data_IF_399444867382
#
_entry.id   IF_399444867382
#
_cell.length_a   1.000
_cell.length_b   1.000
_cell.length_c   1.000
_cell.angle_alpha   90.00
_cell.angle_beta   90.00
_cell.angle_gamma   90.00
#
_symmetry.space_group_name_H-M   'P 1'
#
loop_
_entity.id
_entity.type
_entity.pdbx_description
1 polymer ?
#
# COMPACT_ATOMS: atom_id res chain seq x y z
N UNK A 1 61.16 -50.60 30.85
CA UNK A 1 59.92 -51.75 31.64
C UNK A 1 59.30 -50.95 32.43
N UNK A 2 58.11 -51.14 32.45
CA UNK A 2 56.99 -50.50 33.67
C UNK A 2 56.40 -49.21 33.38
N UNK A 3 55.27 -49.10 34.07
CA UNK A 3 54.03 -47.92 33.50
C UNK A 3 53.74 -47.63 34.96
N UNK A 4 53.81 -46.70 35.35
CA UNK A 4 53.36 -46.35 36.35
C UNK A 4 52.33 -44.68 36.70
N UNK A 5 51.02 -44.71 36.49
CA UNK A 5 50.22 -43.68 37.50
C UNK A 5 50.30 -41.76 37.25
N UNK A 6 49.28 -41.68 36.56
CA UNK A 6 48.59 -40.31 36.78
C UNK A 6 48.74 -39.22 38.15
N UNK A 7 48.14 -38.29 37.41
CA UNK A 7 47.44 -37.34 38.24
C UNK A 7 47.05 -35.79 37.06
N UNK A 8 45.83 -35.85 37.44
CA UNK A 8 45.15 -34.62 37.07
C UNK A 8 45.45 -33.47 36.35
N UNK A 9 44.75 -32.24 35.67
CA UNK A 9 43.04 -31.52 36.50
C UNK A 9 42.94 -31.21 34.92
N UNK A 10 41.19 -31.03 34.79
CA UNK A 10 40.54 -30.75 34.04
C UNK A 10 40.73 -28.84 33.44
N UNK A 11 40.50 -28.63 32.18
CA UNK A 11 40.25 -27.68 31.47
C UNK A 11 39.54 -27.71 30.41
N UNK A 12 38.11 -26.98 30.78
CA UNK A 12 36.55 -27.11 29.72
C UNK A 12 36.91 -26.12 28.71
N UNK A 13 36.50 -26.37 27.25
CA UNK A 13 36.85 -25.33 26.36
C UNK A 13 35.76 -25.72 25.52
N UNK A 14 35.04 -24.32 25.58
CA UNK A 14 33.60 -23.93 25.29
C UNK A 14 34.07 -23.60 23.56
N UNK A 15 33.33 -24.36 22.75
CA UNK A 15 33.47 -24.16 21.28
C UNK A 15 32.98 -22.65 21.08
N UNK A 16 33.80 -21.91 20.27
CA UNK A 16 33.99 -20.96 19.54
C UNK A 16 33.28 -20.54 18.40
N UNK A 17 31.50 -21.07 18.04
CA UNK A 17 31.47 -20.73 17.01
C UNK A 17 30.99 -19.56 16.41
N UNK A 18 31.76 -18.69 16.12
CA UNK A 18 31.53 -17.42 15.42
C UNK A 18 30.54 -17.06 13.96
N UNK A 19 29.40 -17.62 14.27
CA UNK A 19 28.41 -17.47 13.03
C UNK A 19 28.24 -16.40 11.81
N UNK A 20 29.07 -16.38 10.98
CA UNK A 20 29.39 -14.59 9.81
C UNK A 20 28.25 -15.23 9.24
N UNK A 21 27.06 -14.31 9.26
CA UNK A 21 25.89 -14.21 8.52
C UNK A 21 26.27 -13.17 7.14
N UNK A 22 25.98 -14.42 6.02
CA UNK A 22 26.49 -13.60 4.86
C UNK A 22 24.63 -12.33 4.70
N UNK A 23 25.79 -11.29 4.58
CA UNK A 23 24.83 -10.22 4.12
C UNK A 23 24.32 -9.92 2.86
N UNK A 24 22.55 -10.36 2.46
CA UNK A 24 21.76 -10.34 1.23
C UNK A 24 22.31 -9.06 0.35
N UNK A 25 21.81 -9.16 -0.76
CA UNK A 25 22.26 -8.13 -2.37
C UNK A 25 21.28 -7.17 -1.88
N UNK A 26 20.15 -7.09 -1.42
CA UNK A 26 18.96 -6.31 -0.63
C UNK A 26 19.76 -5.13 -0.05
N UNK A 27 20.46 -6.04 1.20
CA UNK A 27 21.10 -5.46 2.51
C UNK A 27 22.36 -4.72 1.95
N UNK A 28 22.65 -5.38 0.79
CA UNK A 28 24.23 -4.69 0.17
C UNK A 28 23.89 -3.32 -0.30
N UNK A 29 22.43 -3.38 -0.93
CA UNK A 29 21.79 -2.24 -1.69
C UNK A 29 21.73 -0.88 -0.57
N UNK A 30 20.86 -1.48 0.25
CA UNK A 30 20.64 -0.77 1.28
C UNK A 30 21.91 -0.06 1.73
N UNK A 31 23.02 -0.73 1.91
CA UNK A 31 24.24 0.00 2.70
C UNK A 31 24.85 1.02 1.47
N UNK A 32 24.33 1.18 0.13
CA UNK A 32 25.39 1.71 -0.67
C UNK A 32 24.93 3.01 -1.00
N UNK A 33 23.63 2.89 0.38
CA UNK A 33 22.35 4.21 0.21
C UNK A 33 23.35 5.24 1.22
N UNK A 34 24.63 5.29 1.38
CA UNK A 34 25.38 6.26 2.18
C UNK A 34 25.25 7.58 2.00
N UNK A 35 24.31 8.29 3.40
CA UNK A 35 24.43 9.85 3.03
C UNK A 35 25.98 10.18 3.66
N UNK A 36 26.57 11.19 2.55
CA UNK A 36 28.14 11.46 2.80
C UNK A 36 28.70 12.35 3.42
N UNK A 37 29.63 12.73 3.80
CA UNK A 37 29.89 13.99 4.66
C UNK A 37 30.14 15.49 3.87
N UNK A 38 30.03 15.52 2.75
CA UNK A 38 29.47 16.63 2.27
C UNK A 38 27.68 16.58 2.10
N UNK A 39 26.98 15.73 2.27
CA UNK A 39 25.50 15.85 2.80
C UNK A 39 25.45 16.68 4.04
N UNK A 40 26.32 16.42 5.16
CA UNK A 40 26.10 16.77 6.75
C UNK A 40 26.00 18.85 6.10
N UNK A 41 27.20 18.89 5.77
CA UNK A 41 27.25 20.11 5.63
C UNK A 41 26.00 20.94 4.65
N UNK A 42 25.66 20.13 3.23
CA UNK A 42 24.80 20.65 2.50
C UNK A 42 23.14 21.02 2.87
N UNK A 43 22.81 19.79 3.95
CA UNK A 43 21.56 19.81 4.65
C UNK A 43 21.73 20.12 6.35
N UNK A 44 22.53 20.08 6.63
CA UNK A 44 22.86 20.56 8.13
C UNK A 44 22.17 19.56 9.09
N UNK A 45 22.99 18.39 8.55
CA UNK A 45 22.11 16.96 8.86
C UNK A 45 21.07 16.84 9.26
N UNK A 46 20.13 17.27 8.37
CA UNK A 46 18.35 16.64 8.35
C UNK A 46 18.36 16.28 7.42
N UNK A 47 18.20 14.67 7.67
CA UNK A 47 17.07 13.75 6.96
C UNK A 47 15.90 13.15 7.01
N UNK A 48 14.58 13.53 6.25
CA UNK A 48 13.59 13.18 6.61
C UNK A 48 13.38 11.98 5.38
N UNK A 49 12.48 11.09 5.80
CA UNK A 49 12.08 9.79 5.57
C UNK A 49 10.61 9.39 5.04
N UNK A 50 9.91 9.21 3.98
CA UNK A 50 8.97 8.85 4.02
C UNK A 50 8.53 7.64 3.78
N UNK A 51 7.78 6.63 4.17
CA UNK A 51 7.63 5.34 3.61
C UNK A 51 6.02 5.63 3.58
N UNK A 52 6.22 5.47 2.24
CA UNK A 52 4.91 5.17 1.32
C UNK A 52 4.47 3.38 1.31
N UNK A 53 3.53 2.59 1.97
CA UNK A 53 3.10 1.13 2.30
C UNK A 53 2.08 0.84 1.53
N UNK A 54 1.61 0.36 0.79
CA UNK A 54 0.81 -0.79 0.24
C UNK A 54 0.44 -1.74 1.98
N UNK A 55 -0.57 -1.53 2.14
CA UNK A 55 -1.05 -2.30 3.73
C UNK A 55 -2.58 -3.16 3.28
N UNK A 56 -2.96 -3.60 1.55
CA UNK A 56 -3.89 -4.27 0.96
C UNK A 56 -3.70 -5.91 1.97
N UNK A 57 -4.75 -6.74 1.41
CA UNK A 57 -3.90 -8.11 1.73
C UNK A 57 -2.77 -8.84 1.00
N UNK A 58 -2.79 -8.73 -0.32
CA UNK A 58 -1.98 -8.97 -1.17
C UNK A 58 -0.23 -9.31 -0.32
N UNK A 59 0.19 -8.11 -0.01
CA UNK A 59 1.39 -7.80 0.70
C UNK A 59 1.80 -8.58 1.87
N UNK A 60 0.92 -9.64 2.58
CA UNK A 60 0.91 -10.21 3.67
C UNK A 60 1.69 -11.27 3.82
N UNK A 61 2.61 -11.44 2.48
CA UNK A 61 3.54 -12.67 2.06
C UNK A 61 4.64 -11.55 2.18
N UNK A 62 5.09 -10.48 1.73
CA UNK A 62 6.13 -10.00 2.37
C UNK A 62 6.52 -8.60 3.20
N UNK A 63 4.59 -8.70 3.88
CA UNK A 63 5.04 -7.70 4.78
C UNK A 63 6.09 -7.20 5.76
N UNK A 64 6.61 -9.05 6.35
CA UNK A 64 7.40 -8.78 7.62
C UNK A 64 8.88 -8.23 6.68
N UNK A 65 9.20 -8.25 5.53
CA UNK A 65 10.55 -8.23 5.04
C UNK A 65 10.17 -6.80 4.66
N UNK A 66 9.05 -6.06 4.39
CA UNK A 66 8.77 -5.01 4.49
C UNK A 66 9.09 -3.97 5.83
N UNK A 67 8.45 -5.02 6.31
CA UNK A 67 9.30 -3.90 8.57
C UNK A 67 10.58 -4.27 8.32
N UNK A 68 10.71 -5.22 8.16
CA UNK A 68 12.52 -5.46 8.19
C UNK A 68 13.14 -3.86 7.59
N UNK A 69 12.94 -4.34 6.01
CA UNK A 69 13.80 -3.21 5.21
C UNK A 69 13.56 -1.88 5.90
N UNK A 70 12.66 -1.40 6.28
CA UNK A 70 12.72 -0.44 6.97
C UNK A 70 13.27 -0.23 8.33
N UNK A 71 13.14 -0.96 9.09
CA UNK A 71 14.18 -0.87 9.95
C UNK A 71 15.50 -1.01 9.95
N UNK A 72 15.82 -1.58 9.24
CA UNK A 72 17.23 -1.70 8.09
C UNK A 72 18.08 -0.46 7.79
N UNK A 73 16.86 -0.01 6.99
CA UNK A 73 16.88 1.62 6.38
C UNK A 73 17.11 2.46 7.90
N UNK A 74 16.14 2.25 8.98
CA UNK A 74 16.47 3.24 10.18
C UNK A 74 17.88 2.89 10.93
N UNK A 75 17.95 1.58 11.15
CA UNK A 75 19.18 1.33 11.32
C UNK A 75 20.63 1.82 11.45
N UNK A 76 21.09 1.87 9.84
CA UNK A 76 21.53 2.03 9.09
C UNK A 76 21.74 3.90 9.02
N UNK A 77 20.52 4.61 9.21
CA UNK A 77 20.71 5.89 8.95
C UNK A 77 21.47 6.57 10.71
N UNK A 78 20.38 5.56 11.91
CA UNK A 78 20.93 5.95 13.08
C UNK A 78 22.50 5.97 13.59
N UNK A 79 23.39 5.05 12.87
CA UNK A 79 24.61 4.85 12.88
C UNK A 79 25.52 6.18 12.25
N UNK A 80 24.84 7.02 11.58
CA UNK A 80 25.56 8.07 11.32
C UNK A 80 25.24 9.65 11.64
N UNK A 81 25.56 10.74 11.58
CA UNK A 81 25.19 12.09 13.10
C UNK A 81 24.52 12.56 12.36
N UNK A 82 23.06 12.24 11.72
CA UNK A 82 21.94 12.88 11.19
C UNK A 82 21.14 12.71 11.84
N UNK A 83 20.27 13.45 12.27
CA UNK A 83 18.72 13.86 12.74
C UNK A 83 17.65 13.62 12.05
N UNK A 84 17.63 12.30 11.91
CA UNK A 84 16.54 11.81 11.19
C UNK A 84 15.16 11.98 11.69
N UNK A 85 14.21 12.53 10.71
CA UNK A 85 13.02 12.11 11.08
C UNK A 85 12.05 10.90 10.35
N UNK A 86 10.75 10.77 10.47
CA UNK A 86 10.68 9.67 9.57
C UNK A 86 8.92 9.45 9.70
N UNK A 87 8.34 10.05 8.60
CA UNK A 87 7.07 9.83 8.20
C UNK A 87 6.82 8.55 7.74
N UNK A 88 4.81 8.22 7.78
CA UNK A 88 4.74 7.43 7.10
C UNK A 88 2.95 7.21 6.49
N UNK A 89 2.67 6.49 4.89
CA UNK A 89 1.22 6.81 4.39
C UNK A 89 1.38 5.50 4.08
N UNK A 90 0.59 4.88 4.56
CA UNK A 90 -0.21 3.58 4.46
C UNK A 90 -1.53 3.88 3.26
N UNK A 91 -1.76 2.82 2.28
CA UNK A 91 -2.44 2.97 1.25
C UNK A 91 -3.58 1.80 1.48
N UNK A 92 -4.44 1.62 0.81
CA UNK A 92 -5.22 0.44 0.87
C UNK A 92 -5.78 0.75 -1.12
N UNK A 93 -7.00 0.09 -1.15
CA UNK A 93 -7.99 0.81 -2.58
C UNK A 93 -9.05 1.87 -2.09
N UNK A 94 -9.81 2.11 -3.03
CA UNK A 94 -10.81 2.96 -3.48
C UNK A 94 -12.34 2.15 -3.09
N UNK A 95 -13.02 2.47 -2.60
CA UNK A 95 -14.70 1.94 -2.80
C UNK A 95 -15.08 2.06 -4.22
N UNK A 96 -15.91 0.99 -4.25
CA UNK A 96 -16.07 -0.31 -4.19
C UNK A 96 -15.00 -1.40 -3.34
N UNK A 97 -14.04 -1.48 -3.75
CA UNK A 97 -13.04 -2.92 -3.71
C UNK A 97 -12.39 -2.45 -2.10
N UNK A 98 -12.27 -1.22 -1.86
CA UNK A 98 -11.68 -1.16 0.26
C UNK A 98 -12.93 -0.64 0.40
N UNK A 99 -13.16 -0.34 2.06
CA UNK A 99 -14.13 0.83 2.57
C UNK A 99 -13.61 1.31 4.23
N UNK A 100 -12.66 0.42 4.60
CA UNK A 100 -12.04 1.44 5.61
C UNK A 100 -11.12 2.87 5.67
N UNK A 101 -9.96 2.18 4.79
CA UNK A 101 -9.34 4.34 4.06
C UNK A 101 -8.87 3.74 2.76
N UNK A 102 -9.03 4.66 1.93
CA UNK A 102 -7.72 4.81 0.85
C UNK A 102 -6.57 5.08 1.27
N UNK A 103 -6.19 5.84 2.26
CA UNK A 103 -4.89 6.18 2.54
C UNK A 103 -4.93 6.91 4.26
N UNK A 104 -3.74 6.42 5.10
CA UNK A 104 -3.87 6.91 6.41
C UNK A 104 -1.85 7.83 6.28
N UNK A 105 -1.74 8.73 7.37
CA UNK A 105 -0.97 9.47 7.32
C UNK A 105 -0.45 10.21 9.05
N UNK A 106 0.81 9.43 8.95
CA UNK A 106 1.27 10.18 10.06
C UNK A 106 2.80 10.36 9.72
N UNK A 107 2.88 11.73 10.03
CA UNK A 107 3.42 12.96 10.15
C UNK A 107 5.24 12.87 10.41
N UNK A 108 5.85 13.12 10.44
CA UNK A 108 7.67 12.95 10.58
C UNK A 108 7.79 12.91 12.48
N UNK A 109 8.24 11.85 13.00
CA UNK A 109 8.46 10.96 14.42
C UNK A 109 10.25 10.41 14.17
N UNK A 110 10.04 10.78 15.82
CA UNK A 110 11.60 9.87 15.65
C UNK A 110 11.12 8.24 15.33
N UNK A 111 12.31 7.36 15.41
CA UNK A 111 12.76 5.98 15.38
C UNK A 111 12.03 5.48 16.33
N UNK A 112 11.96 5.78 17.19
CA UNK A 112 11.43 4.53 18.29
C UNK A 112 9.55 4.71 18.29
N UNK A 113 9.08 6.00 17.85
CA UNK A 113 7.33 6.64 17.40
C UNK A 113 7.51 5.37 16.11
N UNK A 114 8.02 5.90 14.94
CA UNK A 114 8.05 5.05 14.19
C UNK A 114 7.90 3.28 14.26
N UNK A 115 9.16 3.24 14.93
CA UNK A 115 8.83 1.53 14.91
C UNK A 115 7.43 0.89 15.59
N UNK A 116 6.66 1.78 16.22
CA UNK A 116 5.47 1.48 17.21
C UNK A 116 4.58 1.61 15.91
N UNK A 117 4.09 2.27 15.60
CA UNK A 117 3.38 2.41 14.12
C UNK A 117 3.22 1.26 13.17
N UNK A 118 4.94 1.26 12.25
CA UNK A 118 4.92 -0.29 11.65
C UNK A 118 4.63 -1.53 12.49
N UNK A 119 5.01 -1.21 13.70
CA UNK A 119 4.21 -2.69 14.43
C UNK A 119 2.83 -3.14 14.13
N UNK A 120 1.72 -1.56 14.42
CA UNK A 120 0.33 -1.91 14.27
C UNK A 120 -0.07 -2.14 12.78
N UNK A 121 0.78 -1.67 11.64
CA UNK A 121 0.24 -1.66 10.27
C UNK A 121 -0.48 -3.28 10.15
N UNK A 122 -0.99 -3.75 9.43
CA UNK A 122 -1.80 -5.11 8.97
C UNK A 122 -1.81 -4.98 7.49
N UNK A 123 -1.61 -5.81 6.75
CA UNK A 123 -2.02 -6.12 5.26
C UNK A 123 -3.37 -6.55 5.53
N UNK A 124 -4.06 -6.07 4.99
CA UNK A 124 -5.70 -6.20 5.14
C UNK A 124 -6.66 -5.61 3.63
N UNK A 125 -7.27 -5.99 3.13
CA UNK A 125 -8.17 -5.14 2.29
C UNK A 125 -7.77 -5.27 1.18
N UNK A 126 -8.25 -4.54 0.06
CA UNK A 126 -8.34 -4.42 -1.12
C UNK A 126 -9.07 -5.30 -1.90
N UNK A 127 -9.67 -5.68 -3.23
CA UNK A 127 -10.45 -6.04 -3.84
C UNK A 127 -10.11 -6.40 -4.98
N UNK A 128 -9.47 -5.37 -6.33
CA UNK A 128 -9.03 -6.52 -7.24
C UNK A 128 -7.68 -6.55 -7.26
N UNK A 129 -7.12 -6.12 -9.00
CA UNK A 129 -5.26 -6.28 -9.25
C UNK A 129 -4.73 -4.71 -8.59
N UNK A 130 -4.94 -3.42 -9.07
CA UNK A 130 -4.58 -2.49 -8.99
C UNK A 130 -4.88 -1.81 -7.41
N UNK A 131 -4.87 -0.87 -6.80
CA UNK A 131 -4.03 -0.21 -5.49
C UNK A 131 -4.20 1.36 -5.72
N UNK A 132 -4.74 1.94 -4.60
CA UNK A 132 -4.74 3.12 -4.35
C UNK A 132 -3.42 4.15 -4.34
N UNK A 133 -2.37 3.46 -5.05
CA UNK A 133 -0.87 4.14 -5.13
C UNK A 133 -0.82 5.34 -5.27
N UNK A 134 -1.37 6.42 -6.16
CA UNK A 134 -1.58 7.71 -6.58
C UNK A 134 -1.63 8.21 -5.11
N UNK A 135 -2.58 7.89 -4.53
CA UNK A 135 -3.17 9.10 -2.78
C UNK A 135 -2.29 8.57 -2.53
N UNK A 136 -1.75 7.25 -1.62
CA UNK A 136 -0.52 7.24 -1.17
C UNK A 136 0.70 8.06 -1.10
N UNK A 137 0.81 7.91 -2.28
CA UNK A 137 1.95 8.90 -2.95
C UNK A 137 1.83 10.34 -2.47
N UNK A 138 0.93 10.72 -3.54
CA UNK A 138 0.62 12.49 -3.30
C UNK A 138 -0.19 12.94 -2.22
N UNK A 139 -0.93 12.39 -1.35
CA UNK A 139 -1.00 12.81 0.16
C UNK A 139 0.04 12.59 1.03
N UNK A 140 0.62 11.33 1.13
CA UNK A 140 2.11 11.14 1.81
C UNK A 140 3.19 12.15 0.99
N UNK A 141 3.34 12.68 0.19
CA UNK A 141 4.03 13.54 -0.06
C UNK A 141 3.81 15.19 0.75
N UNK A 142 2.50 15.58 0.37
CA UNK A 142 1.80 16.67 0.73
C UNK A 142 1.47 16.66 2.24
N UNK A 143 1.40 15.92 2.52
CA UNK A 143 0.52 16.19 4.44
C UNK A 143 2.06 16.15 5.59
N UNK A 144 3.56 15.50 4.66
CA UNK A 144 4.53 15.36 5.31
C UNK A 144 4.90 16.66 5.75
N UNK A 145 5.53 17.51 6.52
CA UNK A 145 5.82 18.61 7.40
C UNK A 145 7.39 18.24 6.94
N UNK A 146 7.92 18.37 5.99
CA UNK A 146 9.08 18.19 5.64
C UNK A 146 9.70 19.46 5.96
N UNK A 147 10.93 19.21 6.81
CA UNK A 147 11.99 20.14 7.46
C UNK A 147 12.74 21.42 6.82
N UNK A 148 13.05 22.10 7.13
CA UNK A 148 13.61 22.87 6.91
C UNK A 148 14.68 23.85 8.50
N UNK A 149 15.76 24.17 8.47
CA UNK A 149 16.83 24.78 9.45
C UNK A 149 16.05 26.30 9.59
N UNK A 150 16.24 26.84 10.53
CA UNK A 150 16.43 28.26 10.67
C UNK A 150 17.07 29.78 9.44
N UNK A 151 18.26 28.87 8.79
CA UNK A 151 18.46 29.68 7.70
C UNK A 151 17.57 29.52 6.28
N UNK A 152 16.76 28.92 6.06
CA UNK A 152 16.16 27.99 5.07
C UNK A 152 16.35 26.51 4.56
N UNK A 153 17.65 26.58 5.21
CA UNK A 153 18.04 24.93 4.55
C UNK A 153 17.22 23.86 4.69
N UNK A 154 16.87 23.43 3.43
CA UNK A 154 15.72 22.11 3.22
C UNK A 154 16.72 20.80 4.40
N UNK A 155 15.87 19.92 4.52
CA UNK A 155 16.32 18.53 5.07
C UNK A 155 16.53 17.78 3.59
N UNK A 156 17.25 16.80 3.68
CA UNK A 156 17.61 15.63 2.49
C UNK A 156 16.50 14.86 2.92
N UNK A 157 16.06 14.44 1.60
CA UNK A 157 14.26 14.08 1.24
C UNK A 157 14.53 12.80 0.81
N UNK A 158 13.98 11.83 1.23
CA UNK A 158 13.61 10.33 0.70
C UNK A 158 12.15 10.09 0.68
N UNK A 159 12.05 9.26 0.05
CA UNK A 159 10.67 8.05 -0.22
C UNK A 159 11.52 6.53 -0.38
N UNK A 160 10.56 5.85 0.46
CA UNK A 160 10.62 4.53 -0.04
C UNK A 160 8.96 4.20 0.01
N UNK A 161 9.02 3.73 -1.29
CA UNK A 161 7.84 2.76 -1.35
C UNK A 161 7.54 1.89 -1.85
N UNK A 162 6.83 1.39 -1.12
CA UNK A 162 6.73 -0.46 -0.96
C UNK A 162 5.45 -1.08 -1.51
N UNK A 163 5.29 -2.16 -2.06
CA UNK A 163 4.02 -2.39 -2.69
C UNK A 163 4.35 -3.88 -3.37
N UNK A 164 3.34 -4.88 -3.39
CA UNK A 164 3.30 -5.80 -4.75
C UNK A 164 1.63 -5.67 -5.87
N UNK A 165 1.47 -4.12 -5.94
CA UNK A 165 0.50 -4.28 -6.64
C UNK A 165 0.35 -2.50 -7.53
N UNK A 166 0.48 -2.82 -8.64
CA UNK A 166 0.02 -1.30 -9.67
C UNK A 166 -1.03 -0.16 -9.25
N UNK A 167 -0.38 1.31 -9.23
CA UNK A 167 -2.24 1.95 -9.90
C UNK A 167 -2.93 1.41 -10.87
N UNK A 168 -3.91 1.96 -10.23
CA UNK A 168 -5.37 1.93 -11.48
C UNK A 168 -4.82 2.71 -12.65
N UNK A 169 -5.28 1.58 -13.50
CA UNK A 169 -4.94 2.42 -14.94
C UNK A 169 -4.19 1.52 -16.16
N UNK A 170 -4.56 1.22 -17.24
CA UNK A 170 -4.02 0.36 -18.26
C UNK A 170 -2.55 0.76 -18.70
N UNK A 171 -1.75 1.72 -18.23
CA UNK A 171 -0.51 1.87 -18.33
C UNK A 171 0.17 1.11 -17.58
N UNK A 172 0.10 0.66 -15.95
CA UNK A 172 0.67 0.56 -15.37
C UNK A 172 0.09 -1.35 -15.12
N UNK A 173 -0.01 -1.78 -16.65
CA UNK A 173 -0.04 -3.41 -16.29
C UNK A 173 -1.40 -4.15 -15.05
N UNK A 174 -1.65 -3.60 -14.49
CA UNK A 174 -2.87 -3.62 -13.53
C UNK A 174 -4.19 -4.48 -14.35
N UNK A 175 -5.02 -5.14 -13.65
CA UNK A 175 -6.14 -5.27 -13.54
C UNK A 175 -7.28 -5.14 -12.69
N UNK A 176 -8.29 -4.00 -13.08
CA UNK A 176 -9.39 -3.90 -12.32
C UNK A 176 -10.13 -3.90 -12.69
N UNK A 177 -11.36 -4.97 -12.15
CA UNK A 177 -12.67 -4.89 -12.17
C UNK A 177 -13.78 -3.96 -12.73
N UNK A 178 -13.19 -2.28 -11.99
CA UNK A 178 -13.94 -1.48 -12.58
C UNK A 178 -13.36 -1.29 -13.86
N UNK A 179 -14.25 -1.08 -15.11
CA UNK A 179 -13.80 -0.76 -16.81
C UNK A 179 -13.42 1.10 -16.50
N UNK A 180 -14.03 1.77 -15.88
CA UNK A 180 -13.27 3.17 -15.79
C UNK A 180 -11.94 3.38 -15.17
N UNK A 181 -11.80 2.28 -14.09
CA UNK A 181 -10.34 2.68 -13.59
C UNK A 181 -9.36 2.44 -14.71
N UNK A 182 -9.66 1.45 -14.88
CA UNK A 182 -9.00 0.53 -16.18
C UNK A 182 -8.63 1.22 -16.84
N UNK A 183 -9.82 2.31 -17.80
CA UNK A 183 -9.32 3.29 -18.70
C UNK A 183 -9.04 4.40 -19.07
N UNK A 184 -9.25 5.07 -17.12
CA UNK A 184 -9.12 6.55 -17.23
C UNK A 184 -8.29 6.32 -16.03
N UNK A 185 -7.50 5.70 -15.03
CA UNK A 185 -6.64 5.21 -13.96
C UNK A 185 -7.45 5.85 -12.74
N UNK A 186 -6.85 6.00 -11.83
CA UNK A 186 -6.51 5.74 -10.19
C UNK A 186 -8.20 7.20 -10.17
N UNK A 187 -9.11 6.87 -9.55
CA UNK A 187 -10.05 7.36 -9.61
C UNK A 187 -10.08 8.96 -8.52
N UNK A 188 -9.02 9.56 -8.10
CA UNK A 188 -8.76 10.22 -7.47
C UNK A 188 -8.20 11.65 -8.76
N UNK A 189 -8.07 11.27 -9.44
CA UNK A 189 -7.67 12.02 -10.91
C UNK A 189 -6.23 12.56 -10.93
N UNK A 190 -4.83 11.93 -9.61
CA UNK A 190 -3.77 12.35 -9.74
C UNK A 190 -3.23 11.16 -10.83
N UNK A 191 -2.24 12.02 -11.42
CA UNK A 191 -1.36 11.09 -12.39
C UNK A 191 0.05 11.26 -12.04
N UNK A 192 0.85 10.83 -12.48
CA UNK A 192 2.49 10.31 -12.27
C UNK A 192 3.14 11.61 -12.74
N UNK A 193 3.03 12.70 -13.89
CA UNK A 193 3.48 13.94 -13.58
C UNK A 193 2.64 14.76 -12.34
N UNK A 194 1.66 14.72 -11.66
CA UNK A 194 1.15 15.78 -10.13
C UNK A 194 2.63 14.92 -9.44
N UNK A 195 3.01 13.66 -9.34
CA UNK A 195 3.69 13.35 -8.35
C UNK A 195 4.88 13.77 -8.91
N UNK A 196 5.31 13.69 -9.95
CA UNK A 196 7.15 14.05 -10.39
C UNK A 196 7.20 15.79 -9.97
N UNK A 197 6.08 16.40 -10.53
CA UNK A 197 6.25 17.89 -9.76
C UNK A 197 6.32 17.67 -8.38
N UNK A 198 5.74 17.22 -7.43
CA UNK A 198 5.65 17.39 -6.15
C UNK A 198 7.45 16.66 -5.42
N UNK A 199 7.89 15.53 -6.51
CA UNK A 199 8.92 15.31 -6.00
C UNK A 199 10.38 16.26 -6.42
N UNK A 200 10.40 17.02 -7.38
CA UNK A 200 10.94 17.92 -7.97
C UNK A 200 10.77 19.20 -7.10
N UNK A 201 9.61 19.27 -6.94
CA UNK A 201 9.16 20.99 -5.93
C UNK A 201 10.31 20.76 -4.57
N UNK A 202 9.98 19.52 -4.09
CA UNK A 202 10.18 19.12 -2.69
C UNK A 202 11.38 18.85 -2.27
N UNK A 203 12.10 18.65 -3.71
CA UNK A 203 13.39 17.67 -4.06
C UNK A 203 13.50 16.45 -3.15
N UNK A 204 12.38 15.83 -3.45
CA UNK A 204 12.50 14.43 -2.95
C UNK A 204 13.40 13.42 -3.76
N UNK A 205 13.84 12.74 -3.70
CA UNK A 205 14.49 10.90 -3.98
C UNK A 205 13.53 9.81 -3.80
N UNK A 206 13.14 9.40 -4.64
CA UNK A 206 12.04 8.55 -4.80
C UNK A 206 12.65 7.32 -5.02
N UNK A 207 12.38 6.02 -4.03
CA UNK A 207 12.96 4.61 -4.20
C UNK A 207 11.52 3.34 -4.33
N UNK A 208 11.83 2.82 -5.21
CA UNK A 208 10.56 1.98 -5.15
C UNK A 208 11.39 0.18 -4.45
N UNK A 209 10.24 -0.17 -3.89
CA UNK A 209 11.02 -1.15 -3.14
C UNK A 209 9.97 -2.23 -3.56
N UNK A 210 10.23 -3.29 -4.56
CA UNK A 210 9.34 -4.14 -5.00
C UNK A 210 9.12 -5.42 -4.14
N UNK A 211 7.85 -5.76 -4.22
CA UNK A 211 7.61 -7.16 -3.84
C UNK A 211 7.29 -8.51 -4.81
N UNK A 212 6.56 -7.80 -5.79
CA UNK A 212 6.76 -8.60 -7.29
C UNK A 212 5.74 -7.77 -8.24
N UNK A 213 5.93 -8.59 -9.42
CA UNK A 213 4.44 -8.14 -10.02
C UNK A 213 4.53 -6.60 -10.74
N UNK A 214 5.23 -5.81 -10.30
CA UNK A 214 4.80 -4.48 -10.70
C UNK A 214 5.74 -3.42 -11.82
N UNK A 215 6.73 -4.46 -12.56
CA UNK A 215 7.69 -4.12 -13.58
C UNK A 215 6.70 -3.41 -14.51
N UNK A 216 5.76 -3.42 -14.97
CA UNK A 216 5.25 -1.94 -15.68
C UNK A 216 4.68 -0.77 -15.23
N UNK A 217 4.65 -0.54 -13.95
CA UNK A 217 4.48 0.70 -12.98
C UNK A 217 5.64 1.14 -12.81
N UNK A 218 6.84 -0.19 -12.87
CA UNK A 218 8.24 0.29 -12.68
C UNK A 218 9.05 1.32 -13.42
N UNK A 219 8.81 0.42 -14.66
CA UNK A 219 8.87 1.26 -16.69
C UNK A 219 8.41 2.32 -16.31
N UNK A 220 7.04 3.02 -15.81
CA UNK A 220 6.48 4.20 -15.94
C UNK A 220 6.95 5.14 -15.18
N UNK A 221 6.96 4.63 -13.89
CA UNK A 221 7.26 5.47 -12.79
C UNK A 221 8.81 6.02 -13.10
N UNK A 222 9.65 5.28 -13.64
CA UNK A 222 11.28 5.47 -13.38
C UNK A 222 11.46 6.37 -14.83
N UNK A 223 10.64 6.04 -16.17
CA UNK A 223 10.63 7.35 -17.29
C UNK A 223 10.12 8.80 -16.97
N UNK A 224 8.69 8.76 -15.79
CA UNK A 224 8.44 9.93 -15.29
C UNK A 224 8.98 10.73 -14.48
N UNK A 225 9.23 9.80 -13.51
CA UNK A 225 9.93 10.79 -12.48
C UNK A 225 11.47 11.00 -12.56
N UNK A 226 11.90 10.17 -13.98
CA UNK A 226 13.16 10.80 -14.25
C UNK A 226 14.17 10.49 -13.55
N UNK A 227 15.00 11.52 -12.83
CA UNK A 227 16.11 11.99 -12.14
C UNK A 227 15.76 12.15 -10.43
N UNK A 228 14.63 12.01 -10.40
CA UNK A 228 14.12 11.94 -9.01
C UNK A 228 13.94 9.90 -8.55
N UNK A 229 13.97 9.25 -9.47
CA UNK A 229 13.79 8.08 -9.14
C UNK A 229 14.97 7.04 -9.56
N UNK A 230 15.70 6.46 -8.32
CA UNK A 230 16.83 5.42 -7.92
C UNK A 230 16.71 4.15 -8.19
N UNK A 231 17.80 3.37 -7.89
CA UNK A 231 17.50 1.41 -8.36
C UNK A 231 16.08 0.89 -7.49
N UNK A 232 15.57 0.36 -8.27
CA UNK A 232 14.45 -0.72 -7.78
C UNK A 232 15.46 -1.18 -6.62
N UNK A 233 14.60 -1.64 -5.17
CA UNK A 233 14.84 -2.80 -4.35
C UNK A 233 14.09 -3.78 -4.50
N UNK A 234 14.19 -5.09 -4.95
CA UNK A 234 13.60 -6.06 -5.29
C UNK A 234 13.42 -7.28 -3.72
N UNK A 235 12.24 -7.39 -3.65
CA UNK A 235 12.25 -8.29 -2.30
C UNK A 235 11.76 -9.58 -3.48
N UNK A 236 12.33 -10.29 -2.84
CA UNK A 236 12.75 -11.96 -3.70
C UNK A 236 12.50 -13.20 -2.62
N UNK A 237 11.47 -14.30 -3.44
CA UNK A 237 10.81 -15.62 -2.56
C UNK A 237 11.96 -15.81 -2.31
N UNK A 238 13.08 -16.27 -2.99
CA UNK A 238 14.59 -17.13 -2.70
C UNK A 238 15.26 -16.69 -1.50
N UNK A 239 14.67 -15.31 -0.31
CA UNK A 239 14.93 -14.87 0.30
C UNK A 239 14.46 -15.80 1.73
N UNK A 240 13.24 -15.92 1.67
CA UNK A 240 12.34 -16.88 2.48
C UNK A 240 12.75 -18.29 2.32
N UNK A 241 12.55 -18.74 1.25
CA UNK A 241 12.75 -20.61 1.24
C UNK A 241 14.17 -21.25 2.03
N UNK A 242 15.43 -20.41 2.01
CA UNK A 242 16.48 -21.24 2.16
C UNK A 242 16.32 -21.67 3.87
N UNK A 243 15.34 -21.82 4.56
CA UNK A 243 15.56 -22.69 6.33
C UNK A 243 14.56 -23.52 6.34
N UNK A 244 13.81 -23.77 4.91
CA UNK A 244 12.72 -24.81 4.97
C UNK A 244 12.71 -26.19 4.61
N UNK A 245 13.52 -26.35 3.42
CA UNK A 245 14.05 -26.87 1.93
C UNK A 245 15.50 -27.67 2.74
N UNK A 246 15.52 -28.72 3.74
CA UNK A 246 16.26 -29.57 4.61
C UNK A 246 15.43 -31.00 4.89
N UNK A 247 15.23 -31.60 3.74
CA UNK A 247 14.55 -32.90 4.12
C UNK A 247 14.72 -33.65 3.48
N UNK A 248 15.74 -34.26 2.68
CA UNK A 248 15.67 -35.37 1.52
C UNK A 248 14.77 -35.64 0.26
N UNK A 249 15.31 -35.65 -0.44
CA UNK A 249 15.50 -36.73 -1.89
C UNK A 249 15.86 -38.09 -1.52
N UNK A 250 15.60 -38.96 -1.77
CA UNK A 250 16.48 -40.27 -1.28
C UNK A 250 16.46 -40.61 -3.24
N UNK A 251 17.52 -40.62 -3.62
CA UNK A 251 17.69 -41.39 -5.38
C UNK A 251 17.50 -42.64 -5.08
N UNK A 252 16.96 -42.59 -6.42
CA UNK A 252 17.05 -44.33 -6.98
C UNK A 252 17.47 -44.39 -8.79
N UNK A 253 18.22 -44.86 -8.95
CA UNK A 253 18.61 -45.40 -10.73
C UNK A 253 17.57 -46.13 -11.25
N UNK A 254 17.45 -45.88 -13.01
CA UNK A 254 15.89 -46.29 -12.93
C UNK A 254 16.92 -47.33 -13.98
N UNK A 255 15.97 -48.30 -14.67
CA UNK A 255 16.39 -49.60 -15.93
C UNK A 255 14.86 -49.10 -17.01
N UNK A 256 15.73 -49.90 -18.19
CA UNK A 256 15.05 -50.10 -19.44
C UNK A 256 13.82 -50.55 -19.44
N UNK A 257 12.89 -51.42 -20.21
CA UNK A 257 11.75 -52.17 -20.64
C UNK A 257 10.90 -51.39 -21.63
N UNK A 258 10.46 -52.56 -22.76
CA UNK A 258 9.63 -52.30 -23.85
C UNK A 258 8.38 -52.31 -23.88
N UNK A 259 7.90 -51.45 -25.13
CA UNK A 259 6.25 -51.96 -25.32
C UNK A 259 5.70 -53.10 -25.25
N UNK A 260 4.53 -53.61 -24.88
CA UNK A 260 3.35 -53.52 -25.94
C UNK A 260 1.75 -53.04 -25.56
N UNK A 261 1.27 -53.07 -26.51
CA UNK A 261 -0.23 -52.69 -26.91
C UNK A 261 -1.14 -53.25 -25.90
N UNK A 262 -1.92 -52.48 -25.54
CA UNK A 262 -3.91 -52.85 -25.77
C UNK A 262 -5.00 -52.17 -24.39
N UNK A 263 -6.04 -51.18 -24.84
CA UNK A 263 -6.91 -51.24 -24.64
C UNK A 263 -7.51 -51.72 -23.17
N UNK A 264 -8.48 -51.67 -22.77
CA UNK A 264 -9.53 -50.75 -22.71
C UNK A 264 -10.10 -49.80 -21.64
N UNK A 265 -10.80 -49.17 -21.77
CA UNK A 265 -11.87 -48.61 -21.26
C UNK A 265 -13.11 -48.14 -20.67
N UNK A 266 -13.30 -48.59 -18.93
CA UNK A 266 -14.74 -48.56 -18.67
C UNK A 266 -15.80 -47.03 -19.17
N UNK A 267 -16.28 -47.46 -19.95
CA UNK A 267 -17.60 -46.91 -19.98
C UNK A 267 -18.67 -47.43 -19.38
N UNK A 268 -19.34 -46.97 -18.00
CA UNK A 268 -21.02 -47.00 -18.22
C UNK A 268 -21.83 -46.20 -17.61
N UNK A 269 -23.21 -45.86 -18.52
CA UNK A 269 -24.15 -45.63 -18.86
C UNK A 269 -25.31 -45.43 -18.22
N UNK A 270 -25.63 -45.05 -17.14
CA UNK A 270 -27.00 -45.39 -16.60
C UNK A 270 -27.92 -43.78 -16.53
N UNK A 271 -29.16 -43.19 -17.05
CA UNK A 271 -29.65 -42.38 -16.61
C UNK A 271 -31.29 -42.82 -16.07
N UNK A 272 -31.68 -42.23 -15.52
CA UNK A 272 -33.56 -42.39 -14.97
C UNK A 272 -34.01 -41.53 -14.40
N UNK A 273 -34.69 -40.51 -15.10
CA UNK A 273 -35.92 -39.97 -14.79
C UNK A 273 -36.26 -38.95 -13.60
N UNK A 274 -36.54 -38.09 -14.09
CA UNK A 274 -37.76 -37.02 -13.45
C UNK A 274 -39.10 -37.42 -12.80
N UNK A 275 -39.57 -36.77 -12.45
CA UNK A 275 -41.04 -36.27 -12.24
C UNK A 275 -41.20 -34.48 -11.23
N UNK A 276 -41.75 -33.85 -12.32
CA UNK A 276 -42.80 -32.67 -11.69
C UNK A 276 -43.82 -33.51 -11.36
N UNK A 277 -45.04 -32.71 -10.63
CA UNK A 277 -46.24 -32.14 -10.97
C UNK A 277 -46.35 -30.69 -10.21
N UNK A 278 -46.60 -29.30 -10.93
CA UNK A 278 -47.47 -28.89 -11.07
C UNK A 278 -48.52 -28.42 -10.13
N UNK A 279 -48.96 -27.21 -9.99
CA UNK A 279 -49.77 -26.07 -9.69
C UNK A 279 -51.02 -26.99 -8.73
N UNK A 280 -51.86 -26.03 -8.13
CA UNK A 280 -53.20 -25.74 -8.14
C UNK A 280 -53.61 -24.75 -7.02
N UNK A 281 -54.69 -23.94 -6.87
CA UNK A 281 -55.12 -23.25 -5.89
C UNK A 281 -55.86 -23.97 -5.32
N UNK A 282 -56.23 -23.02 -3.77
CA UNK A 282 -57.91 -22.40 -3.19
C UNK A 282 -57.67 -21.61 -2.43
N UNK A 283 -58.92 -20.97 -2.04
CA UNK A 283 -59.31 -20.17 -0.67
C UNK A 283 -60.00 -20.36 -0.01
N UNK A 284 -59.95 -19.71 1.38
CA UNK A 284 -60.89 -20.48 2.27
C UNK A 284 -60.71 -20.55 3.69
N UNK A 285 -61.02 -18.81 4.26
CA UNK A 285 -61.37 -18.85 6.15
C UNK A 285 -62.19 -19.93 6.24
N UNK A 286 -62.46 -19.79 8.06
CA UNK A 286 -62.67 -18.54 9.25
C UNK A 286 -62.63 -19.31 10.34
N UNK A 287 -62.41 -18.19 11.36
CA UNK A 287 -61.94 -18.75 12.83
C UNK A 287 -61.82 -19.83 13.62
N UNK A 288 -61.53 -19.65 15.28
CA UNK A 288 -62.27 -18.58 15.99
C UNK A 288 -61.28 -18.63 17.75
N UNK A 289 -61.38 -17.12 17.76
CA UNK A 289 -60.85 -16.66 19.13
C UNK A 289 -60.34 -17.28 20.11
N UNK A 290 -59.06 -16.23 20.91
CA UNK A 290 -59.97 -15.09 22.37
C UNK A 290 -58.68 -14.06 22.31
N UNK A 291 -58.30 -13.08 23.17
CA UNK A 291 -59.57 -11.81 23.55
C UNK A 291 -58.43 -10.90 24.06
N UNK A 292 -59.10 -10.11 24.60
CA UNK A 292 -58.29 -8.34 24.96
C UNK A 292 -57.37 -7.70 24.45
N UNK A 293 -57.50 -6.39 24.10
CA UNK A 293 -58.75 -5.43 24.31
C UNK A 293 -58.00 -3.91 24.85
N UNK A 294 -57.76 -2.68 24.25
CA UNK A 294 -58.31 -1.46 25.45
C UNK A 294 -58.18 -0.49 24.25
N UNK A 295 -59.01 0.31 23.75
CA UNK A 295 -59.96 1.34 24.09
C UNK A 295 -58.88 2.47 22.56
N UNK A 296 -59.64 3.13 21.52
CA UNK A 296 -59.50 4.12 20.42
C UNK A 296 -59.81 5.41 21.17
N UNK A 297 -60.41 6.08 20.28
CA UNK A 297 -60.50 6.44 18.66
C UNK A 297 -59.30 7.80 18.39
N UNK A 298 -59.47 8.05 16.70
CA UNK A 298 -60.42 8.28 15.62
C UNK A 298 -61.07 9.63 15.72
N UNK A 299 -61.09 10.65 14.94
CA UNK A 299 -61.51 9.65 13.43
C UNK A 299 -61.75 11.37 12.50
N UNK A 300 -61.87 11.09 11.41
CA UNK A 300 -61.41 12.40 9.81
C UNK A 300 -61.90 13.82 10.00
N UNK A 301 -61.55 14.44 9.10
CA UNK A 301 -62.42 14.41 7.90
C UNK A 301 -61.82 16.00 7.00
N UNK A 302 -61.57 15.48 5.80
CA UNK A 302 -61.58 16.76 4.33
C UNK A 302 -61.19 17.72 4.43
N UNK A 303 -61.19 18.43 2.81
CA UNK A 303 -60.46 19.36 2.21
C UNK A 303 -60.24 20.55 2.45
N UNK A 304 -59.24 21.46 1.98
CA UNK A 304 -59.74 23.11 2.18
C UNK A 304 -58.90 23.68 0.69
N UNK A 305 -59.66 24.36 -0.11
CA UNK A 305 -59.02 25.00 -1.45
C UNK A 305 -58.48 26.58 -0.77
N UNK A 306 -57.55 26.69 -1.50
CA UNK A 306 -57.18 28.15 -1.31
C UNK A 306 -56.17 28.47 -2.65
N UNK A 307 -56.53 29.67 -3.52
CA UNK A 307 -56.49 30.50 -4.56
C UNK A 307 -54.83 31.01 -4.74
N UNK A 308 -54.47 31.34 -6.04
CA UNK A 308 -53.39 31.73 -6.28
C UNK A 308 -53.11 33.14 -5.96
N UNK A 309 -52.29 33.71 -5.42
CA UNK A 309 -51.32 35.02 -5.58
C UNK A 309 -49.80 35.39 -5.31
N UNK A 310 -49.08 35.53 -6.40
CA UNK A 310 -47.60 35.10 -6.16
C UNK A 310 -47.17 36.14 -5.52
N UNK A 311 -45.67 35.62 -5.45
CA UNK A 311 -44.21 36.99 -5.20
C UNK A 311 -43.48 35.89 -5.89
N UNK A 312 -42.63 36.97 -6.47
CA UNK A 312 -41.28 36.06 -7.61
C UNK A 312 -40.33 36.38 -6.07
N UNK A 313 -38.98 34.56 -5.97
CA UNK A 313 -38.23 34.88 -5.11
C UNK A 313 -37.13 34.36 -5.42
N UNK A 314 -35.55 35.50 -6.23
CA UNK A 314 -34.73 34.81 -6.47
C UNK A 314 -33.86 33.04 -6.00
N UNK A 315 -33.05 33.04 -6.93
CA UNK A 315 -31.81 31.56 -6.26
C UNK A 315 -31.19 32.26 -5.46
N UNK A 316 -30.46 31.80 -5.49
CA UNK A 316 -29.77 31.43 -3.55
C UNK A 316 -28.03 32.50 -4.58
N UNK A 317 -27.68 32.94 -3.84
CA UNK A 317 -26.24 33.70 -4.31
C UNK A 317 -25.38 32.47 -3.73
N UNK A 318 -24.60 32.47 -4.65
CA UNK A 318 -23.10 31.99 -4.02
C UNK A 318 -22.42 32.58 -3.71
N UNK A 319 -21.45 32.49 -2.13
CA UNK A 319 -20.57 32.86 -1.28
C UNK A 319 -19.26 33.76 -2.11
N UNK A 320 -19.77 35.12 -1.61
CA UNK A 320 -18.81 36.50 -2.34
C UNK A 320 -17.09 35.94 -1.99
N UNK A 321 -16.39 35.63 -0.87
CA UNK A 321 -15.55 35.34 -0.32
C UNK A 321 -14.80 34.72 -0.93
N UNK A 322 -15.38 33.54 -1.91
CA UNK A 322 -14.64 32.49 -2.95
C UNK A 322 -13.90 33.62 -4.34
N UNK A 323 -14.97 34.40 -4.55
CA UNK A 323 -14.68 35.06 -5.62
C UNK A 323 -14.10 36.51 -5.32
N UNK A 324 -13.56 36.81 -4.28
CA UNK A 324 -12.96 37.52 -4.15
C UNK A 324 -11.16 37.03 -3.32
N UNK A 325 -11.42 36.10 -2.96
CA UNK A 325 -9.64 35.17 -3.24
C UNK A 325 -9.58 34.69 -4.40
N UNK A 326 -10.61 34.30 -4.99
CA UNK A 326 -9.79 34.27 -6.66
C UNK A 326 -9.14 35.20 -7.22
N UNK A 327 -10.10 36.77 -7.34
CA UNK A 327 -9.55 37.56 -7.89
C UNK A 327 -8.36 38.52 -7.28
N UNK A 328 -7.88 38.16 -5.75
CA UNK A 328 -6.49 38.51 -5.28
C UNK A 328 -5.71 37.94 -5.29
N UNK A 329 -5.80 36.27 -5.36
CA UNK A 329 -4.70 35.62 -6.04
C UNK A 329 -4.35 35.95 -7.37
N UNK A 330 -5.38 35.65 -8.45
CA UNK A 330 -5.03 36.44 -9.79
C UNK A 330 -4.26 37.66 -9.94
N UNK A 331 -4.53 38.61 -9.30
CA UNK A 331 -3.98 39.80 -9.25
C UNK A 331 -2.59 39.87 -8.91
N UNK A 332 -2.37 38.93 -7.66
CA UNK A 332 -1.04 38.40 -7.24
C UNK A 332 -0.08 37.77 -7.85
N UNK A 333 -0.42 37.15 -9.19
CA UNK A 333 0.08 36.28 -10.11
C UNK A 333 0.24 37.38 -10.65
N UNK A 334 -0.22 37.86 -11.17
CA UNK A 334 -0.09 38.88 -12.25
C UNK A 334 1.14 39.79 -11.81
N UNK A 335 0.80 40.57 -10.79
CA UNK A 335 2.00 41.10 -10.11
C UNK A 335 3.44 40.68 -10.32
N UNK A 336 3.37 39.60 -9.69
CA UNK A 336 4.78 38.77 -9.88
C UNK A 336 4.99 38.29 -11.26
N UNK A 337 4.49 37.90 -12.34
CA UNK A 337 4.75 38.11 -13.76
C UNK A 337 5.61 39.16 -14.16
N UNK A 338 5.03 40.10 -13.53
CA UNK A 338 5.49 41.82 -13.94
C UNK A 338 6.43 41.95 -13.51
N UNK A 339 6.95 41.54 -12.41
CA UNK A 339 8.44 41.56 -11.78
C UNK A 339 9.41 40.77 -12.20
N UNK A 340 9.20 39.66 -12.99
CA UNK A 340 9.82 38.76 -13.77
C UNK A 340 10.66 39.25 -14.64
N UNK A 341 10.22 40.46 -15.27
CA UNK A 341 10.15 40.78 -17.11
C UNK A 341 10.91 42.11 -17.33
N UNK A 342 11.76 42.13 -15.93
CA UNK A 342 12.66 43.42 -15.89
C UNK A 342 14.10 42.98 -15.66
#
# INVERSE_FOLDING_TARGET
MEIGFKQREQTDCTDSSSNSKQETASQKRLKNFEVTDSDREDYHNLVDILFVIDTTGSMSWCFQEAKNTVKDIAEMFNKQEFDIKYALCQYRDHPPQESSFVYQHNDLQGSQSMQGILGNLQAQGGGDGPEAVMDGLYEGINKTNWRKDHDGTISKRFIFHICDAPPHGNLYGGYSSDQNWQKNGCPCGITAEMIKNQLEEKQITYNLIECGGICKMEEVFRSVFGKRFEETIHISQSQIQQQQCSFSYSSVPGSFGAFPSSIPVPLNVAASHVPKPQSMLSDGHYFIGYSLGFSGPAQMTQPVTASFSGLFSSPPQAPQQQQQQQNLYSHQVQQNLLRNLK
#
